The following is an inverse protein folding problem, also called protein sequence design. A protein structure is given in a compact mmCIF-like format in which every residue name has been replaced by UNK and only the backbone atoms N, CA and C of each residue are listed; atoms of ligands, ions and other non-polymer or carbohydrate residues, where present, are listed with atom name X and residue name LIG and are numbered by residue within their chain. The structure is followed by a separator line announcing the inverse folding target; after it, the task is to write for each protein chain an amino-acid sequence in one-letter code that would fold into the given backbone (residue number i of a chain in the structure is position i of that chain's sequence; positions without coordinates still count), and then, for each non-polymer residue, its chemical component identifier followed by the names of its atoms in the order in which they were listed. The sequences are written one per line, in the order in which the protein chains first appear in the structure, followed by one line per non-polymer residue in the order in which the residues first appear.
data_IF_413890800712
#
_entry.id   IF_413890800712
#
_cell.length_a   1.000
_cell.length_b   1.000
_cell.length_c   1.000
_cell.angle_alpha   90.00
_cell.angle_beta   90.00
_cell.angle_gamma   90.00
#
_symmetry.space_group_name_H-M   'P 1'
#
loop_
_entity.id
_entity.type
_entity.pdbx_description
1 polymer ?
#
# COMPACT_ATOMS: atom_id res chain seq x y z
N UNK A 1 22.22 0.06 -11.73
CA UNK A 1 21.44 0.46 -10.67
C UNK A 1 21.88 0.61 -9.30
N UNK A 2 22.62 -0.24 -8.89
CA UNK A 2 22.93 -0.44 -7.44
C UNK A 2 23.78 0.37 -6.92
N UNK A 3 24.82 1.07 -7.92
CA UNK A 3 25.90 1.41 -7.98
C UNK A 3 26.05 2.84 -8.09
N UNK A 4 24.68 3.23 -9.29
CA UNK A 4 24.39 4.28 -9.59
C UNK A 4 23.42 4.80 -8.10
N UNK A 5 22.63 4.57 -7.48
CA UNK A 5 22.08 4.84 -6.69
C UNK A 5 23.16 5.15 -5.55
N UNK A 6 24.28 4.46 -5.17
CA UNK A 6 25.19 4.78 -4.33
C UNK A 6 26.00 6.03 -4.56
N UNK A 7 26.07 6.03 -5.69
CA UNK A 7 26.99 7.56 -6.33
C UNK A 7 25.96 8.58 -6.25
N UNK A 8 24.62 8.76 -5.97
CA UNK A 8 23.55 9.74 -5.50
C UNK A 8 23.55 9.92 -4.66
N UNK A 9 24.21 8.87 -3.22
CA UNK A 9 24.13 9.36 -1.55
C UNK A 9 25.14 10.48 -1.58
N UNK A 10 26.15 10.85 -2.75
CA UNK A 10 26.91 12.30 -2.52
C UNK A 10 26.53 13.30 -3.11
N UNK A 11 25.42 13.19 -3.59
CA UNK A 11 25.10 14.23 -4.31
C UNK A 11 23.60 15.14 -4.01
N UNK A 12 22.85 14.09 -3.34
CA UNK A 12 21.30 14.06 -2.72
C UNK A 12 21.44 14.18 -0.92
N UNK A 13 22.44 15.13 -0.41
CA UNK A 13 22.28 14.97 1.00
C UNK A 13 21.19 15.47 1.94
N UNK A 14 20.52 16.18 0.64
CA UNK A 14 19.42 17.21 1.22
C UNK A 14 17.70 16.89 0.57
N UNK A 15 17.73 16.04 -0.24
CA UNK A 15 16.12 15.42 -1.08
C UNK A 15 16.46 14.32 -0.23
N UNK A 16 15.65 14.68 1.10
CA UNK A 16 15.54 12.86 1.68
C UNK A 16 14.56 11.55 1.44
N UNK A 17 13.37 12.33 1.08
CA UNK A 17 12.22 11.95 1.01
C UNK A 17 12.39 10.36 -0.52
N UNK A 18 12.53 10.95 -1.62
CA UNK A 18 12.31 9.83 -2.58
C UNK A 18 14.01 8.67 -2.26
N UNK A 19 14.76 9.02 -2.35
CA UNK A 19 16.29 8.37 -1.79
C UNK A 19 16.23 7.66 -0.50
N UNK A 20 15.76 8.32 0.50
CA UNK A 20 15.30 7.14 1.58
C UNK A 20 14.50 6.18 1.90
N UNK A 21 13.36 6.64 0.52
CA UNK A 21 12.30 5.68 0.46
C UNK A 21 12.75 4.34 -0.63
N UNK A 22 13.79 4.64 -1.48
CA UNK A 22 14.21 3.70 -2.48
C UNK A 22 15.37 2.72 -1.81
N UNK A 23 16.20 3.34 -0.55
CA UNK A 23 17.05 3.29 -0.05
C UNK A 23 16.37 1.87 1.17
N UNK A 24 15.39 2.05 1.93
CA UNK A 24 14.75 1.58 2.40
C UNK A 24 14.28 0.41 1.94
N UNK A 25 13.57 0.65 0.75
CA UNK A 25 13.06 -0.46 -0.29
C UNK A 25 13.79 -1.25 -0.62
N UNK A 26 15.29 -0.99 -1.32
CA UNK A 26 16.24 -2.13 -1.28
C UNK A 26 17.07 -2.69 0.11
N UNK A 27 16.95 -2.08 1.14
CA UNK A 27 16.63 -3.26 2.07
C UNK A 27 18.35 -2.51 2.64
N UNK A 28 18.75 -1.10 2.22
CA UNK A 28 20.18 -0.21 2.88
C UNK A 28 20.15 0.06 4.09
N UNK A 29 18.64 -0.05 4.92
CA UNK A 29 18.30 0.27 6.25
C UNK A 29 18.13 -0.45 7.11
N UNK A 30 18.46 -1.18 8.11
CA UNK A 30 17.83 -1.72 8.88
C UNK A 30 16.23 -2.08 9.15
N UNK A 31 15.81 -0.95 9.49
CA UNK A 31 14.35 -0.65 9.45
C UNK A 31 13.68 -0.99 8.04
N UNK A 32 13.34 -2.14 7.55
CA UNK A 32 12.95 -2.12 6.46
C UNK A 32 11.65 -2.91 6.91
N UNK A 33 10.61 -1.96 5.52
CA UNK A 33 9.27 -1.91 5.44
C UNK A 33 9.06 -2.53 4.62
N UNK A 34 8.56 -4.19 4.98
CA UNK A 34 8.65 -5.63 4.31
C UNK A 34 6.90 -6.03 4.17
N UNK A 35 6.11 -4.94 4.83
CA UNK A 35 4.55 -5.49 5.49
C UNK A 35 4.24 -5.63 4.49
N UNK A 36 2.90 -6.77 4.10
CA UNK A 36 2.03 -6.51 3.44
C UNK A 36 0.52 -5.48 3.66
N UNK A 37 0.46 -4.77 2.65
CA UNK A 37 -0.56 -3.87 2.97
C UNK A 37 -1.78 -4.06 2.37
N UNK A 38 -3.27 -4.04 2.62
CA UNK A 38 -4.05 -4.31 2.14
C UNK A 38 -5.12 -2.55 2.30
N UNK A 39 -6.89 -2.89 1.29
CA UNK A 39 -7.23 -2.24 1.70
C UNK A 39 -8.93 -3.23 2.59
N UNK A 40 -9.50 -2.26 3.58
CA UNK A 40 -10.25 -2.87 4.50
C UNK A 40 -11.81 -3.69 3.43
N UNK A 41 -11.90 -2.48 3.08
CA UNK A 41 -13.11 -2.51 2.50
C UNK A 41 -13.33 -2.57 0.53
N UNK A 42 -13.42 -3.16 -0.22
CA UNK A 42 -13.42 -3.40 -1.42
C UNK A 42 -14.25 -2.28 -2.10
N UNK A 43 -15.45 -1.95 -1.58
CA UNK A 43 -16.18 -0.83 -2.39
C UNK A 43 -15.82 0.37 -2.47
N UNK A 44 -16.39 1.23 -3.74
CA UNK A 44 -15.52 2.27 -4.38
C UNK A 44 -13.74 2.52 -4.22
N UNK A 45 -13.20 1.22 -3.94
CA UNK A 45 -11.71 1.23 -4.40
C UNK A 45 -11.41 1.40 -5.81
N UNK A 46 -12.12 1.58 -6.94
CA UNK A 46 -11.70 2.20 -8.19
C UNK A 46 -12.27 3.85 -8.31
N UNK A 47 -12.14 4.51 -7.10
CA UNK A 47 -12.42 5.94 -7.09
C UNK A 47 -11.27 6.17 -5.99
N UNK A 48 -11.02 5.50 -5.14
CA UNK A 48 -9.63 5.81 -4.18
C UNK A 48 -7.94 6.08 -5.14
N UNK A 49 -7.97 7.82 -4.97
CA UNK A 49 -6.76 8.08 -5.80
C UNK A 49 -5.12 7.40 -5.69
N UNK A 50 -5.34 6.48 -4.24
CA UNK A 50 -3.92 5.37 -3.82
C UNK A 50 -4.40 4.21 -4.88
N UNK A 51 -4.87 3.77 -4.87
CA UNK A 51 -5.62 2.57 -5.46
C UNK A 51 -5.10 2.77 -6.60
N UNK A 52 -5.49 3.94 -7.57
CA UNK A 52 -5.69 4.12 -8.97
C UNK A 52 -4.50 4.43 -9.06
N UNK A 53 -3.51 5.40 -8.69
CA UNK A 53 -1.79 5.33 -8.63
C UNK A 53 -1.20 3.79 -8.59
N UNK A 54 -1.70 2.48 -7.72
CA UNK A 54 -0.83 1.57 -8.08
C UNK A 54 -1.42 0.82 -9.29
N UNK A 55 -2.24 1.28 -10.22
CA UNK A 55 -2.36 0.32 -11.52
C UNK A 55 -1.83 1.13 -12.52
N UNK A 56 -1.05 2.08 -12.52
CA UNK A 56 -0.40 2.55 -13.28
C UNK A 56 1.18 2.08 -13.07
N UNK A 57 2.19 1.89 -11.65
CA UNK A 57 2.69 1.37 -11.72
C UNK A 57 2.99 1.46 -10.17
N UNK A 58 3.75 0.56 -9.91
CA UNK A 58 4.27 0.49 -8.01
C UNK A 58 5.33 1.96 -7.78
N UNK A 59 4.60 2.32 -6.63
CA UNK A 59 5.57 3.54 -5.97
C UNK A 59 6.94 3.40 -6.43
N UNK A 60 7.80 2.29 -6.18
CA UNK A 60 9.29 1.94 -6.03
C UNK A 60 10.01 2.19 -7.68
N UNK A 61 8.64 2.01 -8.76
CA UNK A 61 9.24 1.93 -10.13
C UNK A 61 9.28 3.76 -10.25
N UNK A 62 8.06 4.30 -10.11
CA UNK A 62 7.76 5.89 -10.16
C UNK A 62 8.98 6.28 -9.55
N UNK A 63 9.54 6.15 -8.60
CA UNK A 63 10.29 6.50 -7.75
C UNK A 63 11.91 6.76 -8.51
N UNK A 64 12.25 5.18 -8.98
CA UNK A 64 13.55 5.32 -9.66
C UNK A 64 13.27 5.94 -11.09
N UNK A 65 12.17 5.85 -11.51
CA UNK A 65 12.21 6.95 -13.26
C UNK A 65 12.43 8.38 -12.55
N UNK A 66 12.02 8.83 -11.79
CA UNK A 66 12.29 9.92 -11.43
C UNK A 66 13.77 10.51 -10.87
N UNK A 67 14.12 9.68 -9.92
CA UNK A 67 15.07 10.01 -9.38
C UNK A 67 16.64 9.86 -10.20
N UNK A 68 16.24 8.97 -11.19
CA UNK A 68 17.31 8.69 -12.63
C UNK A 68 17.55 9.27 -13.81
N UNK A 69 16.29 10.08 -13.51
CA UNK A 69 16.02 10.52 -14.71
C UNK A 69 15.99 9.83 -15.91
N UNK A 70 15.33 8.17 -16.17
CA UNK A 70 15.08 7.27 -17.07
C UNK A 70 13.85 7.04 -17.25
N UNK A 71 13.60 8.05 -18.67
CA UNK A 71 11.96 8.14 -19.14
C UNK A 71 11.83 6.57 -19.67
N UNK A 72 9.97 6.69 -19.57
CA UNK A 72 9.61 5.54 -19.92
C UNK A 72 9.21 3.65 -19.08
N UNK A 73 10.24 4.23 -17.99
CA UNK A 73 9.92 2.81 -17.07
C UNK A 73 8.47 2.26 -16.62
N UNK A 74 7.66 3.65 -15.91
CA UNK A 74 6.05 3.72 -15.56
C UNK A 74 5.20 3.15 -16.98
N UNK A 75 5.59 3.85 -18.36
CA UNK A 75 4.70 3.45 -19.41
C UNK A 75 5.13 2.04 -19.27
N UNK A 76 6.28 1.59 -19.69
CA UNK A 76 7.10 0.50 -20.24
C UNK A 76 6.18 -0.77 -19.14
N UNK A 77 6.25 -0.62 -18.14
CA UNK A 77 5.62 -1.23 -17.04
C UNK A 77 4.70 -1.28 -16.92
N UNK A 78 3.18 -0.41 -17.52
CA UNK A 78 2.07 -0.21 -17.49
C UNK A 78 1.61 -1.19 -19.01
N UNK A 79 2.37 -0.61 -19.57
CA UNK A 79 1.82 -1.18 -21.27
C UNK A 79 1.82 -3.57 -20.93
N UNK A 80 2.91 -3.84 -20.43
CA UNK A 80 3.42 -4.67 -19.73
C UNK A 80 3.03 -5.91 -18.44
N UNK A 81 2.24 -4.62 -17.81
CA UNK A 81 2.01 -5.74 -16.85
C UNK A 81 0.28 -5.55 -16.53
N UNK A 82 -0.12 -6.51 -15.39
CA UNK A 82 -1.37 -7.03 -15.65
C UNK A 82 -1.84 -6.20 -14.25
N UNK A 83 -3.38 -5.70 -13.66
CA UNK A 83 -3.30 -5.32 -12.69
C UNK A 83 -4.53 -6.12 -11.72
N UNK A 84 -4.19 -6.67 -10.60
CA UNK A 84 -5.25 -7.29 -10.14
C UNK A 84 -5.56 -7.01 -8.60
N UNK A 85 -6.85 -7.35 -8.74
CA UNK A 85 -7.27 -7.24 -7.15
C UNK A 85 -7.31 -8.45 -6.47
N UNK A 86 -6.80 -8.58 -5.12
CA UNK A 86 -6.59 -9.52 -4.28
C UNK A 86 -7.33 -9.81 -3.42
N UNK A 87 -8.09 -10.46 -2.85
CA UNK A 87 -9.05 -10.72 -1.45
C UNK A 87 -8.77 -11.51 -0.45
N UNK A 88 -8.54 -11.56 0.41
CA UNK A 88 -7.48 -12.57 1.57
C UNK A 88 -8.60 -12.37 2.57
N UNK A 89 -8.78 -13.61 3.46
CA UNK A 89 -9.19 -13.60 4.59
C UNK A 89 -8.82 -13.71 5.39
N UNK A 90 -8.31 -12.74 6.73
CA UNK A 90 -7.03 -13.14 7.34
C UNK A 90 -7.39 -12.79 8.72
N UNK A 91 -6.97 -13.63 10.24
CA UNK A 91 -7.90 -13.50 11.43
C UNK A 91 -7.27 -12.23 11.83
N UNK A 92 -8.05 -11.54 12.80
CA UNK A 92 -8.26 -10.41 13.34
C UNK A 92 -6.81 -9.65 14.16
N UNK A 93 -6.34 -11.19 14.89
CA UNK A 93 -5.03 -11.37 15.34
C UNK A 93 -3.92 -11.18 14.76
N UNK A 94 -4.02 -11.46 13.01
CA UNK A 94 -2.57 -11.51 12.42
C UNK A 94 -2.60 -10.10 11.82
N UNK A 95 -3.36 -9.23 12.37
CA UNK A 95 -3.57 -8.25 11.16
C UNK A 95 -3.35 -6.57 12.31
N UNK A 96 -2.56 -5.79 11.81
CA UNK A 96 -2.48 -4.03 12.52
C UNK A 96 -3.07 -3.67 11.23
N UNK A 97 -3.79 -2.37 12.30
CA UNK A 97 -4.26 -1.30 11.64
C UNK A 97 -3.48 -0.07 11.79
N UNK A 98 -3.11 0.31 10.29
CA UNK A 98 -2.53 1.68 10.07
C UNK A 98 -2.85 2.69 10.42
N UNK A 99 -2.67 3.06 11.49
CA UNK A 99 -3.43 4.17 11.81
C UNK A 99 -2.27 4.67 12.83
N UNK A 100 -2.64 6.32 13.36
CA UNK A 100 -2.10 6.78 14.15
C UNK A 100 -1.79 6.04 15.55
N UNK A 101 -2.88 5.65 15.97
CA UNK A 101 -2.85 4.79 17.23
C UNK A 101 -3.80 3.64 17.28
N UNK A 102 -3.39 2.63 16.82
CA UNK A 102 -3.94 1.22 16.36
C UNK A 102 -4.24 0.53 17.33
N UNK A 103 -5.70 0.00 17.56
CA UNK A 103 -5.96 -0.83 18.74
C UNK A 103 -5.02 -2.12 18.86
N UNK A 104 -4.65 -2.17 20.00
CA UNK A 104 -3.71 -3.49 20.58
C UNK A 104 -4.76 -5.07 20.45
N UNK A 105 -5.89 -5.10 20.99
CA UNK A 105 -6.32 -6.11 21.28
C UNK A 105 -7.10 -6.23 19.96
N UNK A 106 -7.54 -7.44 19.88
CA UNK A 106 -8.59 -8.38 19.13
C UNK A 106 -10.27 -7.63 19.17
N UNK A 107 -10.56 -7.44 20.66
CA UNK A 107 -11.92 -6.73 20.82
C UNK A 107 -12.00 -5.30 20.27
N UNK A 108 -10.47 -4.43 20.42
CA UNK A 108 -10.62 -3.10 19.92
C UNK A 108 -10.17 -3.13 18.25
N UNK A 109 -9.94 -3.88 17.81
CA UNK A 109 -9.65 -3.60 16.62
C UNK A 109 -10.98 -4.16 15.90
N UNK A 110 -12.01 -5.36 16.35
CA UNK A 110 -13.50 -5.40 16.15
C UNK A 110 -14.01 -4.39 15.88
N UNK A 111 -14.09 -3.59 17.07
CA UNK A 111 -14.88 -2.53 17.62
C UNK A 111 -14.45 -1.47 16.29
N UNK A 112 -13.33 -1.27 16.32
CA UNK A 112 -12.39 -0.05 15.11
C UNK A 112 -12.85 -0.66 13.89
N UNK A 113 -12.84 -1.36 13.81
CA UNK A 113 -13.48 -2.51 11.99
C UNK A 113 -14.74 -1.82 11.43
N UNK A 114 -15.41 -2.57 12.94
CA UNK A 114 -17.01 -2.26 13.17
C UNK A 114 -17.64 -0.55 12.79
N UNK A 115 -16.88 -0.16 13.57
CA UNK A 115 -17.20 1.72 13.11
C UNK A 115 -16.99 2.15 12.28
N UNK A 116 -15.59 1.91 11.49
CA UNK A 116 -15.46 2.45 9.98
C UNK A 116 -16.09 1.61 8.88
N UNK A 117 -17.08 0.50 9.06
CA UNK A 117 -18.03 -0.29 8.37
C UNK A 117 -19.24 0.47 8.54
N UNK A 118 -19.67 0.90 9.22
CA UNK A 118 -20.63 1.66 9.66
C UNK A 118 -21.21 3.14 9.06
N UNK A 119 -19.40 3.84 9.46
CA UNK A 119 -19.36 5.15 9.03
C UNK A 119 -19.57 5.10 7.69
N UNK A 120 -19.23 4.05 6.79
CA UNK A 120 -18.29 3.81 5.30
C UNK A 120 -20.41 3.69 4.91
N UNK A 121 -20.93 2.90 5.54
CA UNK A 121 -21.98 2.43 5.07
C UNK A 121 -23.24 3.65 5.11
N UNK A 122 -23.10 4.69 6.32
CA UNK A 122 -23.67 6.08 6.32
C UNK A 122 -23.42 6.57 5.37
N UNK A 123 -21.90 7.35 4.81
CA UNK A 123 -21.35 7.99 3.48
C UNK A 123 -22.09 7.22 2.50
N UNK A 124 -21.97 5.95 2.33
CA UNK A 124 -23.18 5.61 1.14
C UNK A 124 -24.45 5.46 0.94
N UNK A 125 -24.72 5.31 1.48
CA UNK A 125 -26.49 5.69 2.32
C UNK A 125 -26.83 7.81 2.03
N UNK A 126 -25.84 8.17 2.32
CA UNK A 126 -26.40 9.61 2.37
C UNK A 126 -25.44 10.15 0.71
N UNK A 127 -24.93 9.48 0.04
CA UNK A 127 -24.30 10.11 -1.15
C UNK A 127 -22.90 10.82 -1.18
N UNK A 128 -22.34 10.51 0.14
CA UNK A 128 -21.23 11.63 0.33
C UNK A 128 -20.12 11.38 -0.49
N UNK A 129 -19.29 12.33 -1.08
CA UNK A 129 -18.43 11.94 -2.16
C UNK A 129 -16.67 11.72 -1.73
N UNK A 130 -17.03 11.56 0.00
CA UNK A 130 -15.58 11.59 0.54
C UNK A 130 -15.24 9.89 1.24
N UNK A 131 -16.67 9.08 0.54
CA UNK A 131 -16.62 7.48 0.45
C UNK A 131 -15.07 7.02 -0.14
N UNK A 132 -14.79 7.62 -1.18
CA UNK A 132 -13.45 6.91 -1.92
C UNK A 132 -12.00 7.51 -1.43
N UNK A 133 -12.16 8.19 -0.58
CA UNK A 133 -10.59 8.98 -0.14
C UNK A 133 -9.88 8.08 1.60
N UNK A 134 -11.42 7.54 2.16
CA UNK A 134 -11.21 6.87 3.58
C UNK A 134 -11.51 5.72 3.20
N UNK A 135 -10.37 4.72 3.16
CA UNK A 135 -10.51 3.42 3.18
C UNK A 135 -9.56 3.05 4.31
N UNK A 136 -9.77 2.39 5.35
CA UNK A 136 -8.84 1.59 6.63
C UNK A 136 -7.73 0.68 5.63
N UNK A 137 -6.50 0.86 5.99
CA UNK A 137 -5.33 0.05 5.43
C UNK A 137 -5.17 -0.83 6.55
N UNK A 138 -5.14 -1.77 6.60
CA UNK A 138 -4.65 -3.41 7.10
C UNK A 138 -3.40 -3.92 6.75
N UNK A 139 -2.22 -3.94 7.67
CA UNK A 139 -0.97 -4.46 7.23
C UNK A 139 -0.20 -6.32 8.01
N UNK A 140 -0.01 -6.77 7.57
CA UNK A 140 0.49 -7.50 8.28
C UNK A 140 1.89 -7.52 9.27
N UNK A 141 2.28 -7.99 10.20
CA UNK A 141 3.41 -7.47 10.39
C UNK A 141 5.03 -7.56 9.64
N UNK A 142 6.21 -6.88 9.92
CA UNK A 142 7.34 -7.33 8.88
C UNK A 142 7.93 -8.40 8.30
N UNK A 143 7.75 -9.20 9.20
CA UNK A 143 8.00 -10.54 9.04
C UNK A 143 7.16 -11.34 8.41
N UNK A 144 5.58 -11.16 8.42
CA UNK A 144 4.63 -12.03 8.45
C UNK A 144 4.20 -12.13 6.37
N UNK A 145 4.52 -13.52 6.33
CA UNK A 145 3.83 -14.18 4.83
C UNK A 145 2.13 -14.19 4.66
N UNK A 146 1.73 -14.10 3.70
CA UNK A 146 0.11 -14.74 3.67
C UNK A 146 0.39 -15.59 3.06
N UNK A 147 -0.80 -16.17 3.75
CA UNK A 147 -0.97 -18.27 3.93
C UNK A 147 -1.85 -18.27 2.79
N UNK A 148 -1.51 -19.06 2.32
CA UNK A 148 -2.44 -19.93 0.93
C UNK A 148 -3.92 -19.79 1.91
N UNK A 149 -4.41 -20.48 2.75
CA UNK A 149 -5.25 -20.53 3.31
C UNK A 149 -6.11 -19.38 3.39
N UNK A 150 -5.35 -18.18 3.33
CA UNK A 150 -6.09 -16.55 3.33
C UNK A 150 -6.76 -16.50 2.22
N UNK A 151 -5.99 -16.77 1.06
CA UNK A 151 -6.84 -16.39 -0.04
C UNK A 151 -7.95 -16.40 -0.53
N UNK A 152 -8.74 -15.87 -0.79
CA UNK A 152 -10.29 -15.96 -1.80
C UNK A 152 -10.33 -16.04 -3.07
N UNK A 153 -9.41 -15.00 -4.12
CA UNK A 153 -10.15 -15.01 -4.74
C UNK A 153 -8.93 -13.53 -5.85
N UNK A 154 -8.74 -13.61 -6.94
CA UNK A 154 -8.19 -12.34 -7.58
C UNK A 154 -9.21 -12.12 -8.91
N UNK A 155 -9.40 -11.00 -9.08
CA UNK A 155 -9.74 -10.56 -10.41
C UNK A 155 -8.80 -9.57 -10.95
N UNK A 156 -8.40 -9.51 -12.89
CA UNK A 156 -8.10 -8.79 -13.22
C UNK A 156 -8.96 -7.63 -13.30
N UNK A 157 -7.99 -6.50 -13.13
CA UNK A 157 -8.88 -5.02 -13.30
C UNK A 157 -8.69 -4.23 -14.68
#
# INVERSE_FOLDING_TARGET
YKDELQSLDNEFRYDGGNVCYIKSRLGYYKNQDYCVNGFAFRSYLENNGYFSSLSSCPELVGNIESLLGIRGMVTDYYDNSKYYCIEYLIPMSDVIFDMGNPPETDYGKTVEFLKQAILRLYDEWVGSSFICDENLILRLSDDANIKPEWFVMAEEL
#
